data_IF_965472877573
#
_entry.id   IF_965472877573
#
_cell.length_a   1.000
_cell.length_b   1.000
_cell.length_c   1.000
_cell.angle_alpha   90.00
_cell.angle_beta   90.00
_cell.angle_gamma   90.00
#
_symmetry.space_group_name_H-M   'P 1'
#
loop_
_entity.id
_entity.type
_entity.pdbx_description
1 polymer ?
#
# COMPACT_ATOMS: atom_id res chain seq x y z
N UNK A 1 -17.19 17.95 28.69
CA UNK A 1 -15.76 18.79 28.67
C UNK A 1 -15.76 18.29 27.35
N UNK A 2 -15.63 19.56 26.36
CA UNK A 2 -15.16 19.27 25.02
C UNK A 2 -13.62 19.55 25.14
N UNK A 3 -13.10 18.75 24.24
CA UNK A 3 -11.76 18.70 24.04
C UNK A 3 -11.45 20.07 23.62
N UNK A 4 -10.06 20.69 24.49
CA UNK A 4 -9.46 21.99 23.51
C UNK A 4 -8.80 21.23 22.40
N UNK A 5 -9.36 22.15 21.50
CA UNK A 5 -8.46 22.43 20.21
C UNK A 5 -6.95 21.92 20.05
N UNK A 6 -6.30 21.60 19.43
CA UNK A 6 -4.91 21.71 19.20
C UNK A 6 -4.84 23.24 18.86
N UNK A 7 -3.13 23.23 18.87
CA UNK A 7 -3.29 25.15 17.78
C UNK A 7 -3.23 24.64 16.54
N UNK A 8 -3.02 23.65 16.07
CA UNK A 8 -3.04 23.67 14.19
C UNK A 8 -5.16 23.85 13.92
N UNK A 9 -5.63 23.12 14.83
CA UNK A 9 -7.15 23.70 14.64
C UNK A 9 -7.05 24.79 15.12
N UNK A 10 -7.06 25.52 15.94
CA UNK A 10 -7.27 26.80 16.29
C UNK A 10 -7.18 27.90 15.04
N UNK A 11 -5.93 27.48 14.97
CA UNK A 11 -5.47 28.78 13.44
C UNK A 11 -6.01 28.42 12.27
N UNK A 12 -6.26 27.32 12.16
CA UNK A 12 -7.37 26.79 11.01
C UNK A 12 -8.55 27.63 11.12
N UNK A 13 -8.98 27.59 12.42
CA UNK A 13 -11.07 28.21 12.73
C UNK A 13 -10.19 29.46 12.27
N UNK A 14 -9.44 30.28 12.67
CA UNK A 14 -8.96 31.75 12.49
C UNK A 14 -9.30 32.04 11.06
N UNK A 15 -8.91 31.16 10.45
CA UNK A 15 -8.25 31.57 8.90
C UNK A 15 -10.16 31.21 7.82
N UNK A 16 -10.68 30.20 8.82
CA UNK A 16 -11.90 29.84 8.26
C UNK A 16 -13.14 31.32 9.19
N UNK A 17 -12.50 31.37 10.18
CA UNK A 17 -13.89 32.91 10.39
C UNK A 17 -13.52 34.20 9.74
N UNK A 18 -12.16 33.98 9.06
CA UNK A 18 -11.74 35.28 7.94
C UNK A 18 -12.06 35.05 6.93
N UNK A 19 -13.15 34.10 6.33
CA UNK A 19 -13.77 33.75 5.09
C UNK A 19 -13.03 32.55 4.20
N UNK A 20 -12.18 32.12 4.25
CA UNK A 20 -10.99 30.99 3.95
C UNK A 20 -11.97 29.26 4.14
N UNK A 21 -12.16 28.79 3.11
CA UNK A 21 -12.87 27.69 2.97
C UNK A 21 -11.44 26.21 3.33
N UNK A 22 -11.87 25.34 4.49
CA UNK A 22 -11.08 24.22 4.41
C UNK A 22 -10.22 23.89 3.10
N UNK A 23 -10.68 23.58 1.82
CA UNK A 23 -10.15 23.77 0.61
C UNK A 23 -8.94 24.51 0.49
N UNK A 24 -8.99 25.74 0.42
CA UNK A 24 -8.31 26.82 0.50
C UNK A 24 -6.93 26.71 1.63
N UNK A 25 -7.34 26.52 2.45
CA UNK A 25 -6.24 26.01 3.53
C UNK A 25 -5.40 24.87 3.36
N UNK A 26 -6.41 23.95 3.05
CA UNK A 26 -5.11 22.80 2.39
C UNK A 26 -4.29 23.18 1.34
N UNK A 27 -4.93 23.79 0.11
CA UNK A 27 -4.32 23.95 -0.69
C UNK A 27 -2.85 25.48 -0.62
N UNK A 28 -3.02 25.98 0.11
CA UNK A 28 -1.73 27.03 1.34
C UNK A 28 -1.16 26.67 1.58
N UNK A 29 -1.13 25.34 2.25
CA UNK A 29 -0.38 24.19 3.29
C UNK A 29 0.09 23.22 2.24
N UNK A 30 -0.26 22.77 0.50
CA UNK A 30 0.10 22.05 -0.16
C UNK A 30 -0.42 20.54 0.79
N UNK A 31 -1.40 20.74 0.85
CA UNK A 31 -2.46 19.02 1.16
C UNK A 31 -3.78 18.97 1.19
N UNK A 32 -4.12 17.53 1.12
CA UNK A 32 -5.28 17.38 0.94
C UNK A 32 -6.66 18.22 2.04
N UNK A 33 -7.48 18.47 1.74
CA UNK A 33 -8.65 18.91 2.75
C UNK A 33 -9.25 17.61 3.75
N UNK A 34 -8.94 16.42 3.39
CA UNK A 34 -9.08 15.62 4.82
C UNK A 34 -7.66 15.27 5.53
N UNK A 35 -6.92 15.88 5.59
CA UNK A 35 -5.36 16.09 6.60
C UNK A 35 -6.15 17.42 7.53
N UNK A 36 -7.00 18.32 6.88
CA UNK A 36 -7.16 19.59 7.52
C UNK A 36 -8.16 19.26 8.18
N UNK A 37 -9.13 18.33 8.01
CA UNK A 37 -10.25 17.80 8.96
C UNK A 37 -9.77 17.29 9.97
N UNK A 38 -8.51 16.38 9.58
CA UNK A 38 -8.17 15.53 11.09
C UNK A 38 -7.16 16.28 11.84
N UNK A 39 -7.08 18.14 11.96
CA UNK A 39 -6.81 18.56 12.72
C UNK A 39 -7.67 19.17 13.92
N UNK A 40 -9.22 19.31 13.55
CA UNK A 40 -10.12 18.96 14.09
C UNK A 40 -10.54 17.60 15.11
N UNK A 41 -10.59 16.51 14.19
CA UNK A 41 -11.28 15.13 15.07
C UNK A 41 -10.03 14.18 15.07
N UNK A 42 -8.43 14.39 15.07
CA UNK A 42 -7.62 13.25 15.43
C UNK A 42 -6.12 14.40 15.99
N UNK A 43 -6.56 15.16 16.58
CA UNK A 43 -5.20 15.93 17.28
C UNK A 43 -4.37 16.18 16.32
N UNK A 44 -4.28 16.17 14.88
CA UNK A 44 -3.29 16.14 13.95
C UNK A 44 -2.96 17.95 13.75
N UNK A 45 -1.77 17.71 12.79
CA UNK A 45 -1.45 19.15 12.16
C UNK A 45 -0.54 19.96 13.05
N UNK A 46 0.60 19.18 13.71
CA UNK A 46 1.44 19.96 14.87
C UNK A 46 2.57 20.42 13.82
N UNK A 47 2.84 19.93 12.94
CA UNK A 47 3.79 19.83 12.00
C UNK A 47 3.56 20.77 10.72
N UNK A 48 2.46 21.49 10.68
CA UNK A 48 1.90 22.76 9.91
C UNK A 48 1.51 23.46 11.18
N UNK A 49 1.95 24.01 11.96
CA UNK A 49 1.65 25.20 13.22
C UNK A 49 2.08 26.58 13.00
N UNK A 50 3.63 26.28 12.59
CA UNK A 50 4.84 27.68 12.16
C UNK A 50 3.82 28.11 10.41
N UNK A 51 3.77 27.18 9.76
CA UNK A 51 3.21 27.29 8.20
C UNK A 51 1.52 28.19 8.76
N UNK A 52 0.87 27.78 9.70
CA UNK A 52 -0.37 28.28 9.35
C UNK A 52 -0.24 29.93 10.43
N UNK A 53 0.32 29.66 11.09
CA UNK A 53 0.68 31.08 11.94
C UNK A 53 0.88 32.06 11.08
N UNK A 54 2.39 31.97 10.17
CA UNK A 54 2.39 32.77 9.10
C UNK A 54 1.30 33.38 8.13
N UNK A 55 0.27 32.67 7.87
CA UNK A 55 -0.82 32.52 6.93
C UNK A 55 -2.08 33.60 7.38
N UNK A 56 -1.79 33.25 8.97
CA UNK A 56 -2.94 33.91 9.83
C UNK A 56 -2.33 35.21 10.06
N UNK A 57 -1.17 35.63 10.02
CA UNK A 57 -0.09 36.93 10.49
C UNK A 57 -1.02 37.53 8.65
N UNK A 58 -0.36 36.96 7.87
CA UNK A 58 -0.75 37.76 6.61
C UNK A 58 -2.29 37.91 6.11
N UNK A 59 -3.29 36.95 6.41
CA UNK A 59 -4.82 37.73 6.18
C UNK A 59 -4.99 38.34 7.43
N UNK A 60 -4.34 38.49 8.46
CA UNK A 60 -4.84 40.09 9.48
C UNK A 60 -4.07 41.29 9.14
N UNK A 61 -3.10 41.33 7.92
CA UNK A 61 -2.74 42.24 7.67
C UNK A 61 -3.12 42.66 6.10
N UNK A 62 -4.51 41.91 6.15
CA UNK A 62 -4.79 42.16 5.09
C UNK A 62 -4.35 41.00 3.70
N UNK A 63 -3.82 40.06 3.68
CA UNK A 63 -3.42 39.95 2.60
C UNK A 63 -5.08 38.84 2.44
N UNK A 64 -5.52 38.32 0.79
CA UNK A 64 -6.47 37.40 0.31
C UNK A 64 -5.86 37.00 -1.25
N UNK A 65 -5.11 37.35 -1.18
CA UNK A 65 -4.63 35.90 -2.62
C UNK A 65 -4.03 35.47 -2.36
N UNK A 66 -4.95 34.31 -2.42
CA UNK A 66 -4.57 32.25 -2.18
C UNK A 66 -2.70 31.76 -2.32
N UNK A 67 -2.51 32.55 -4.02
CA UNK A 67 -0.71 31.93 -4.17
C UNK A 67 0.22 32.29 -3.25
N UNK A 68 -0.33 34.41 -3.07
CA UNK A 68 0.79 34.93 -2.02
C UNK A 68 0.62 34.12 -0.85
N UNK A 69 -0.82 33.57 0.01
CA UNK A 69 -0.99 32.94 1.22
C UNK A 69 -0.08 31.32 1.09
N UNK A 70 -0.37 30.77 -0.03
CA UNK A 70 0.40 29.95 -0.07
C UNK A 70 2.26 29.94 0.32
N UNK A 71 2.54 30.87 -1.21
CA UNK A 71 3.83 31.08 -1.10
C UNK A 71 4.72 31.34 0.28
N UNK A 72 3.78 32.37 1.19
CA UNK A 72 4.15 32.28 2.86
C UNK A 72 4.19 31.18 3.25
N UNK A 73 3.29 30.59 3.21
CA UNK A 73 3.20 29.08 3.77
C UNK A 73 4.14 28.29 3.31
N UNK A 74 4.76 28.18 2.09
CA UNK A 74 5.57 26.75 1.91
C UNK A 74 7.06 26.77 2.50
N UNK A 75 7.63 27.67 2.86
CA UNK A 75 8.96 27.56 3.77
C UNK A 75 8.73 27.12 4.98
N UNK A 76 7.48 26.94 5.64
CA UNK A 76 7.83 26.55 6.39
C UNK A 76 7.06 25.01 6.67
N UNK A 77 6.21 23.95 5.60
CA UNK A 77 5.90 23.10 5.39
C UNK A 77 6.86 21.80 5.39
N UNK A 78 7.35 21.43 6.03
CA UNK A 78 8.42 20.08 6.20
C UNK A 78 7.67 18.69 5.63
N UNK A 79 8.19 18.31 4.95
CA UNK A 79 7.86 16.69 4.41
C UNK A 79 8.74 15.88 5.11
N UNK A 80 7.86 15.14 5.79
CA UNK A 80 8.14 13.80 6.52
C UNK A 80 9.28 13.22 5.55
N UNK A 81 10.65 12.84 6.54
CA UNK A 81 11.65 11.81 5.61
C UNK A 81 11.33 11.03 6.82
N UNK A 82 12.31 9.87 5.69
CA UNK A 82 12.18 8.32 6.40
C UNK A 82 13.70 8.93 7.29
N UNK A 83 14.00 7.33 7.83
CA UNK A 83 15.19 7.50 8.56
C UNK A 83 16.23 7.72 7.84
N UNK A 84 16.31 7.31 6.14
CA UNK A 84 16.96 7.50 5.82
C UNK A 84 17.59 8.75 5.14
N UNK A 85 16.84 9.62 5.66
CA UNK A 85 16.75 11.30 5.11
C UNK A 85 16.34 11.76 3.83
N UNK A 86 15.40 10.12 2.82
CA UNK A 86 14.45 10.58 1.76
C UNK A 86 13.46 10.72 1.95
N UNK A 87 12.84 11.88 1.21
CA UNK A 87 11.21 11.98 1.66
C UNK A 87 10.28 10.44 1.84
N UNK A 88 9.61 10.46 3.16
CA UNK A 88 8.30 9.31 3.41
C UNK A 88 7.71 9.25 2.17
N UNK A 89 7.39 8.09 1.92
CA UNK A 89 6.21 8.07 0.64
C UNK A 89 5.16 7.76 1.81
N UNK A 90 3.66 7.61 0.95
CA UNK A 90 2.47 7.33 1.91
C UNK A 90 2.64 5.91 1.78
N UNK A 91 2.80 5.17 3.52
CA UNK A 91 2.62 3.66 3.31
C UNK A 91 0.97 3.41 2.31
N UNK A 92 1.01 2.65 1.49
CA UNK A 92 -0.19 1.78 1.41
C UNK A 92 -0.70 0.96 1.78
N UNK A 93 -2.20 0.47 2.05
CA UNK A 93 -2.19 -0.67 3.00
C UNK A 93 -1.75 -1.72 1.94
N UNK A 94 -1.12 -2.64 2.71
CA UNK A 94 -0.69 -3.71 2.95
C UNK A 94 -1.91 -4.82 2.35
N UNK A 95 -3.16 -4.73 2.40
CA UNK A 95 -3.82 -5.25 2.09
C UNK A 95 -5.70 -4.21 1.62
N UNK A 96 -6.30 -4.56 0.19
CA UNK A 96 -6.90 -3.60 -0.25
C UNK A 96 -7.56 -4.81 -0.46
N UNK A 97 -9.26 -3.93 -0.34
CA UNK A 97 -10.68 -4.98 -0.99
C UNK A 97 -11.05 -4.90 0.24
N UNK A 98 -11.81 -6.11 0.37
CA UNK A 98 -12.74 -7.19 0.91
C UNK A 98 -12.64 -8.31 1.07
N UNK A 99 -12.06 -8.75 2.72
CA UNK A 99 -11.70 -10.24 2.49
C UNK A 99 -12.89 -11.19 2.20
N UNK A 100 -12.57 -11.97 1.80
CA UNK A 100 -13.74 -12.99 1.42
C UNK A 100 -14.66 -12.77 -0.29
N UNK A 101 -14.20 -11.51 -0.82
CA UNK A 101 -14.64 -11.18 -1.99
C UNK A 101 -13.00 -10.58 -2.75
N UNK A 102 -13.44 -9.71 -3.71
CA UNK A 102 -11.64 -9.23 -4.37
C UNK A 102 -11.21 -8.55 -3.58
N UNK A 103 -9.90 -9.20 -3.15
CA UNK A 103 -9.12 -8.54 -2.70
C UNK A 103 -7.43 -8.38 -2.92
N UNK A 104 -6.31 -7.90 -2.69
CA UNK A 104 -5.34 -8.25 -2.67
C UNK A 104 -4.63 -7.73 -1.70
N UNK A 105 -3.45 -8.82 -1.85
CA UNK A 105 -2.31 -8.54 -0.47
C UNK A 105 -0.85 -8.70 -1.24
N UNK A 106 -0.32 -7.65 -0.47
CA UNK A 106 1.34 -7.53 -1.19
C UNK A 106 2.17 -7.66 0.14
N UNK A 107 3.21 -8.11 -0.21
CA UNK A 107 4.59 -8.28 1.01
C UNK A 107 6.07 -7.85 0.69
N UNK A 108 6.52 -6.97 1.16
CA UNK A 108 7.87 -7.18 0.40
C UNK A 108 9.42 -7.68 1.02
N UNK A 109 10.63 -7.63 1.54
CA UNK A 109 11.59 -8.44 1.72
C UNK A 109 11.08 -8.39 3.53
N UNK A 110 10.95 -7.15 3.62
CA UNK A 110 10.97 -7.46 5.80
C UNK A 110 9.74 -8.20 6.16
N UNK A 111 8.31 -8.23 5.37
CA UNK A 111 7.46 -8.68 5.45
C UNK A 111 7.86 -10.30 5.59
N UNK A 112 8.44 -10.64 4.15
CA UNK A 112 8.20 -11.80 3.55
C UNK A 112 9.87 -12.75 4.66
N UNK A 113 10.61 -12.09 5.27
CA UNK A 113 11.13 -12.44 6.62
C UNK A 113 10.71 -12.95 7.41
N UNK A 114 9.36 -12.70 7.65
CA UNK A 114 8.34 -12.76 8.73
C UNK A 114 7.28 -13.55 8.40
N UNK A 115 7.49 -14.71 7.01
CA UNK A 115 6.40 -15.11 5.99
C UNK A 115 5.08 -15.01 5.79
N UNK A 116 5.23 -13.43 5.37
CA UNK A 116 4.61 -12.45 4.60
C UNK A 116 2.97 -13.12 5.60
N UNK A 117 2.48 -13.48 7.21
CA UNK A 117 1.54 -13.84 7.55
C UNK A 117 0.16 -12.98 8.17
N UNK A 118 0.52 -11.54 7.59
CA UNK A 118 -0.22 -11.08 7.30
C UNK A 118 -1.52 -11.29 6.20
N UNK A 119 -1.08 -11.94 4.68
CA UNK A 119 -1.37 -12.29 3.79
C UNK A 119 -2.43 -13.69 4.10
N UNK A 120 -2.06 -14.52 5.12
CA UNK A 120 -2.70 -15.72 5.63
C UNK A 120 -4.80 -15.21 5.44
N UNK A 121 -5.15 -14.16 6.06
CA UNK A 121 -6.68 -13.68 6.22
C UNK A 121 -6.80 -13.72 5.10
N UNK A 122 -6.09 -12.89 4.08
CA UNK A 122 -7.01 -12.68 2.58
C UNK A 122 -6.97 -14.32 1.81
N UNK A 123 -5.74 -15.18 2.10
CA UNK A 123 -6.30 -16.50 1.61
C UNK A 123 -7.10 -17.26 2.01
N UNK A 124 -7.63 -17.23 3.39
CA UNK A 124 -8.68 -17.61 4.25
C UNK A 124 -9.45 -17.84 3.93
N UNK A 125 -9.87 -16.46 3.73
CA UNK A 125 -11.80 -15.62 4.01
C UNK A 125 -11.79 -15.77 2.35
N UNK A 126 -11.00 -15.80 1.16
CA UNK A 126 -11.28 -16.78 0.18
C UNK A 126 -11.45 -17.83 0.04
N UNK A 127 -10.47 -19.28 0.96
CA UNK A 127 -11.00 -19.92 0.77
C UNK A 127 -12.19 -20.55 1.60
N UNK A 128 -12.81 -19.84 2.45
CA UNK A 128 -14.23 -20.28 3.28
C UNK A 128 -15.34 -19.44 2.26
N UNK A 129 -14.97 -18.29 1.34
CA UNK A 129 -15.64 -18.01 0.28
C UNK A 129 -16.05 -19.11 -1.01
N UNK A 130 -15.19 -20.08 -1.21
CA UNK A 130 -15.45 -20.59 -2.54
C UNK A 130 -14.21 -19.55 -2.98
N UNK A 131 -13.30 -19.02 -3.26
CA UNK A 131 -13.02 -18.22 -4.00
C UNK A 131 -11.58 -18.81 -5.02
N UNK A 132 -11.19 -17.99 -5.95
CA UNK A 132 -10.32 -18.17 -6.71
C UNK A 132 -8.79 -17.48 -6.12
N UNK A 133 -7.57 -17.52 -6.43
CA UNK A 133 -6.42 -16.72 -5.94
C UNK A 133 -5.60 -16.91 -7.40
N UNK A 134 -4.45 -16.03 -7.34
CA UNK A 134 -3.42 -15.74 -8.05
C UNK A 134 -2.52 -15.42 -7.06
N UNK A 135 -1.21 -15.68 -7.41
CA UNK A 135 -0.09 -14.66 -6.91
C UNK A 135 1.10 -14.67 -7.74
N UNK A 136 1.85 -13.49 -7.14
CA UNK A 136 2.97 -12.85 -8.37
C UNK A 136 4.48 -12.83 -7.06
N UNK A 137 5.18 -13.44 -7.56
CA UNK A 137 6.62 -13.82 -6.82
C UNK A 137 7.31 -12.65 -7.54
N UNK A 138 8.04 -11.89 -6.90
CA UNK A 138 9.65 -12.17 -7.58
C UNK A 138 10.99 -12.28 -6.65
N UNK A 139 11.95 -12.89 -7.59
CA UNK A 139 12.96 -13.65 -7.18
C UNK A 139 14.34 -13.18 -8.08
N UNK A 140 15.39 -13.73 -7.52
CA UNK A 140 16.74 -13.70 -9.03
C UNK A 140 16.33 -14.51 -9.91
N UNK A 141 16.35 -13.57 -11.20
CA UNK A 141 16.32 -14.68 -12.95
C UNK A 141 17.07 -16.29 -12.69
N UNK A 142 17.88 -16.17 -11.84
CA UNK A 142 18.84 -17.79 -11.93
C UNK A 142 17.95 -18.49 -10.55
N UNK A 143 17.35 -18.33 -10.32
CA UNK A 143 16.74 -19.16 -9.27
C UNK A 143 14.97 -19.13 -9.91
N UNK A 144 14.61 -19.01 -10.89
CA UNK A 144 13.64 -19.79 -11.54
C UNK A 144 14.53 -21.10 -12.76
N UNK A 145 13.63 -22.08 -12.50
CA UNK A 145 14.34 -23.36 -13.54
C UNK A 145 13.46 -23.34 -14.67
N UNK A 146 12.13 -23.13 -14.71
CA UNK A 146 11.39 -22.52 -16.24
C UNK A 146 11.80 -21.44 -16.62
N UNK A 147 11.83 -21.33 -17.97
CA UNK A 147 12.00 -20.29 -18.82
C UNK A 147 11.23 -19.38 -18.54
N UNK A 148 11.21 -18.07 -18.72
CA UNK A 148 10.20 -17.08 -18.72
C UNK A 148 9.57 -16.82 -19.45
N UNK A 149 8.08 -16.96 -19.04
CA UNK A 149 7.16 -16.69 -19.93
C UNK A 149 6.65 -18.28 -20.90
N UNK A 150 7.02 -19.28 -20.25
CA UNK A 150 6.90 -20.17 -21.17
C UNK A 150 5.47 -21.02 -20.48
N UNK A 151 4.74 -21.61 -21.06
CA UNK A 151 3.09 -22.22 -20.63
C UNK A 151 3.42 -23.27 -19.96
N UNK A 152 5.14 -23.87 -19.40
CA UNK A 152 4.97 -24.95 -18.47
C UNK A 152 5.08 -24.49 -16.94
N UNK A 153 5.43 -22.29 -16.82
CA UNK A 153 5.95 -21.98 -15.53
C UNK A 153 4.90 -21.30 -16.00
N UNK A 154 3.87 -20.20 -16.50
CA UNK A 154 2.88 -19.65 -16.25
C UNK A 154 1.76 -19.73 -17.62
N UNK A 155 0.71 -21.19 -16.97
CA UNK A 155 0.01 -21.63 -17.88
C UNK A 155 -1.17 -20.59 -18.17
N UNK A 156 -1.51 -20.35 -19.35
CA UNK A 156 -2.26 -19.40 -19.94
C UNK A 156 -2.36 -17.85 -19.65
N UNK A 157 -0.95 -17.47 -18.90
CA UNK A 157 -0.50 -15.84 -18.68
C UNK A 157 0.17 -15.24 -20.24
N UNK A 158 -0.34 -14.59 -21.07
CA UNK A 158 0.21 -13.66 -22.49
C UNK A 158 1.26 -12.62 -21.69
N UNK A 159 0.96 -12.11 -20.12
CA UNK A 159 1.96 -11.12 -19.32
C UNK A 159 2.49 -11.90 -18.27
N UNK A 160 2.79 -12.56 -17.50
CA UNK A 160 2.97 -13.14 -16.80
C UNK A 160 4.35 -13.11 -15.80
N UNK A 161 4.85 -12.13 -16.95
CA UNK A 161 7.02 -12.20 -16.54
C UNK A 161 7.11 -10.37 -16.73
N UNK A 162 7.37 -10.07 -15.51
CA UNK A 162 8.06 -8.53 -15.46
C UNK A 162 9.24 -8.40 -15.13
N UNK A 163 10.70 -8.54 -15.98
CA UNK A 163 11.87 -8.64 -15.58
C UNK A 163 12.19 -6.90 -15.23
N UNK A 164 13.10 -6.77 -14.06
CA UNK A 164 13.25 -5.44 -13.20
C UNK A 164 14.98 -5.33 -13.42
N UNK A 165 15.36 -4.39 -13.52
CA UNK A 165 16.50 -3.86 -13.73
C UNK A 165 17.72 -3.97 -12.57
N UNK A 166 17.39 -4.72 -11.31
CA UNK A 166 18.45 -5.32 -10.70
C UNK A 166 18.26 -6.89 -10.56
N UNK A 167 18.38 -7.42 -11.96
CA UNK A 167 17.90 -9.03 -12.73
C UNK A 167 17.27 -9.92 -11.58
N UNK A 168 16.28 -9.29 -11.23
CA UNK A 168 15.26 -10.03 -10.60
C UNK A 168 13.95 -9.89 -11.88
N UNK A 169 13.28 -10.99 -11.37
CA UNK A 169 11.90 -11.16 -12.08
C UNK A 169 10.51 -11.52 -11.60
N UNK A 170 9.75 -10.47 -11.63
CA UNK A 170 8.64 -10.65 -11.44
C UNK A 170 7.38 -12.05 -11.97
N UNK A 171 7.23 -13.30 -11.72
CA UNK A 171 6.21 -14.16 -12.11
C UNK A 171 4.97 -13.97 -11.75
N UNK A 172 3.71 -14.00 -12.37
CA UNK A 172 2.20 -14.20 -11.78
C UNK A 172 1.89 -15.85 -12.42
N UNK A 173 1.41 -16.29 -11.28
CA UNK A 173 0.39 -17.56 -11.24
C UNK A 173 -0.92 -17.69 -11.31
N UNK A 174 -1.57 -17.71 -12.57
CA UNK A 174 -3.22 -18.36 -12.22
C UNK A 174 -3.73 -16.39 -12.65
N UNK A 175 -4.66 -16.11 -13.07
CA UNK A 175 -5.27 -15.02 -13.23
C UNK A 175 -7.09 -14.94 -12.99
N UNK A 176 -7.44 -14.36 -12.89
CA UNK A 176 -9.11 -13.76 -12.88
C UNK A 176 -9.46 -13.73 -14.97
N UNK A 177 -8.95 -13.75 -15.55
CA UNK A 177 -9.02 -14.14 -17.10
C UNK A 177 -9.09 -15.88 -17.88
N UNK A 178 -7.92 -16.42 -17.15
CA UNK A 178 -7.50 -17.37 -17.71
C UNK A 178 -7.58 -18.94 -16.67
N UNK A 179 -7.99 -18.24 -15.36
CA UNK A 179 -8.24 -19.20 -14.20
C UNK A 179 -7.23 -19.04 -13.23
N UNK A 180 -7.24 -18.62 -12.39
CA UNK A 180 -6.85 -18.83 -11.14
C UNK A 180 -6.38 -20.51 -10.08
N UNK A 181 -5.92 -20.63 -8.94
CA UNK A 181 -6.18 -21.56 -7.99
C UNK A 181 -7.37 -21.59 -7.00
N UNK A 182 -7.67 -22.57 -6.64
CA UNK A 182 -8.58 -23.01 -5.96
C UNK A 182 -8.03 -22.19 -4.39
N UNK A 183 -8.94 -21.44 -3.79
CA UNK A 183 -8.42 -20.89 -2.69
C UNK A 183 -8.57 -21.44 -1.48
N UNK A 184 -9.21 -22.43 -1.62
CA UNK A 184 -9.30 -23.82 -0.13
C UNK A 184 -8.30 -24.58 -0.64
N UNK A 185 -7.73 -24.79 -1.57
CA UNK A 185 -6.46 -25.64 -1.92
C UNK A 185 -5.02 -24.86 -1.11
N UNK A 186 -5.19 -23.61 -1.57
CA UNK A 186 -4.42 -22.78 -1.04
C UNK A 186 -4.42 -21.74 0.41
N UNK A 187 -5.72 -22.38 0.99
CA UNK A 187 -6.10 -22.22 2.45
C UNK A 187 -5.49 -23.35 3.26
N UNK A 188 -5.50 -24.31 2.77
CA UNK A 188 -4.86 -25.69 3.89
C UNK A 188 -3.75 -25.57 3.37
N UNK A 189 -3.30 -25.40 2.21
CA UNK A 189 -1.04 -25.08 2.11
C UNK A 189 -0.80 -23.94 3.52
N UNK A 190 -0.94 -22.93 2.88
CA UNK A 190 -1.33 -22.41 4.05
C UNK A 190 -0.97 -22.55 5.43
N UNK A 191 -2.38 -23.10 5.81
CA UNK A 191 -2.45 -23.68 7.07
C UNK A 191 -1.54 -24.51 7.72
N UNK A 192 -1.45 -25.43 6.80
CA UNK A 192 0.52 -26.43 6.59
C UNK A 192 1.05 -25.84 6.94
N UNK A 193 1.72 -24.62 6.48
CA UNK A 193 2.82 -24.09 6.80
C UNK A 193 2.83 -22.78 8.04
N UNK A 194 1.77 -23.31 9.21
CA UNK A 194 1.12 -22.35 10.36
C UNK A 194 0.98 -20.96 9.68
N UNK A 195 0.58 -20.47 8.56
CA UNK A 195 0.17 -19.11 8.37
C UNK A 195 1.32 -18.65 7.36
N UNK A 196 2.06 -19.04 7.28
CA UNK A 196 3.93 -18.79 6.68
C UNK A 196 3.36 -18.63 5.05
N UNK A 197 2.83 -17.81 4.60
CA UNK A 197 2.40 -17.91 3.42
C UNK A 197 3.64 -17.70 1.96
N UNK A 198 5.05 -17.00 2.75
CA UNK A 198 5.95 -17.17 2.18
C UNK A 198 6.33 -18.45 1.70
N UNK A 199 6.53 -19.41 2.88
CA UNK A 199 7.33 -20.83 2.79
C UNK A 199 5.65 -22.00 2.10
N UNK A 200 4.67 -21.27 2.27
CA UNK A 200 3.59 -22.35 1.38
C UNK A 200 3.91 -21.69 -0.23
N UNK A 201 4.10 -20.55 -0.36
CA UNK A 201 4.27 -20.24 -2.06
C UNK A 201 5.74 -20.99 -2.93
N UNK A 202 7.08 -20.59 -1.61
CA UNK A 202 7.79 -21.42 -1.65
C UNK A 202 8.23 -22.78 -2.42
N UNK A 203 7.36 -23.28 -1.39
CA UNK A 203 7.08 -25.59 -1.06
C UNK A 203 6.40 -25.20 -2.34
N UNK A 204 5.39 -24.91 -2.86
CA UNK A 204 4.60 -25.06 -4.29
C UNK A 204 5.74 -24.76 -5.23
N UNK A 205 6.45 -24.04 -5.51
CA UNK A 205 7.28 -23.51 -6.36
C UNK A 205 8.21 -24.67 -6.75
N UNK A 206 8.65 -24.80 -5.70
CA UNK A 206 9.79 -26.26 -5.72
C UNK A 206 9.00 -27.57 -6.18
N UNK A 207 7.98 -27.98 -5.33
CA UNK A 207 7.40 -29.08 -5.83
C UNK A 207 6.76 -28.83 -7.26
N UNK A 208 6.88 -28.12 -7.96
CA UNK A 208 6.26 -27.61 -9.00
C UNK A 208 7.38 -27.66 -9.76
N UNK A 209 8.31 -27.62 -9.82
CA UNK A 209 10.12 -27.42 -10.46
C UNK A 209 9.79 -26.43 -11.43
N UNK A 210 9.34 -24.77 -10.66
CA UNK A 210 9.30 -23.65 -11.31
C UNK A 210 10.34 -22.74 -10.51
N UNK A 211 11.05 -23.09 -9.10
CA UNK A 211 12.16 -22.80 -8.41
C UNK A 211 12.98 -23.64 -7.88
N UNK A 212 14.30 -23.48 -7.82
CA UNK A 212 14.95 -23.87 -7.12
C UNK A 212 15.46 -24.15 -5.43
N UNK A 213 15.41 -25.38 -4.77
CA UNK A 213 15.12 -25.46 -3.39
C UNK A 213 15.91 -24.07 -2.31
N UNK A 214 17.02 -23.64 -2.92
CA UNK A 214 17.51 -22.05 -2.30
C UNK A 214 16.50 -20.92 -2.76
N UNK A 215 15.67 -20.74 -3.30
CA UNK A 215 15.18 -19.74 -4.28
C UNK A 215 14.76 -19.02 -2.81
N UNK A 216 15.04 -17.29 -2.70
CA UNK A 216 14.50 -16.31 -2.51
C UNK A 216 13.78 -15.51 -3.07
N UNK A 217 12.18 -15.50 -2.14
CA UNK A 217 11.11 -14.54 -2.63
C UNK A 217 11.62 -12.91 -1.80
N UNK A 218 11.62 -12.58 -2.72
CA UNK A 218 11.89 -11.22 -2.51
C UNK A 218 10.58 -10.17 -2.80
N UNK A 219 9.49 -10.43 -3.10
CA UNK A 219 7.91 -9.99 -3.19
C UNK A 219 7.40 -11.02 -3.63
N UNK A 220 5.88 -10.68 -2.79
CA UNK A 220 4.66 -11.41 -2.87
C UNK A 220 3.84 -10.56 -3.04
N UNK A 221 2.95 -10.83 -4.31
CA UNK A 221 1.12 -10.09 -4.21
C UNK A 221 0.53 -11.64 -4.16
N UNK A 222 -0.52 -10.88 -3.27
CA UNK A 222 -1.51 -12.51 -3.29
C UNK A 222 -2.76 -11.50 -3.97
N UNK A 223 -3.52 -11.82 -4.59
CA UNK A 223 -4.76 -11.69 -5.52
C UNK A 223 -5.99 -12.77 -5.44
N UNK A 224 -7.43 -12.10 -4.73
CA UNK A 224 -8.12 -13.10 -4.43
C UNK A 224 -9.39 -12.67 -5.30
N UNK A 225 -10.40 -13.42 -5.50
CA UNK A 225 -12.15 -13.06 -6.44
C UNK A 225 -13.07 -14.06 -6.26
N UNK A 226 -13.92 -14.03 -5.98
CA UNK A 226 -15.18 -15.07 -5.96
C UNK A 226 -15.06 -15.42 -7.76
N UNK A 227 -15.45 -16.18 -7.90
CA UNK A 227 -16.22 -16.55 -9.59
C UNK A 227 -17.17 -16.17 -9.83
N UNK A 228 -17.33 -15.53 -11.25
CA UNK A 228 -18.61 -15.24 -11.85
C UNK A 228 -19.28 -16.49 -11.85
N UNK A 229 -20.26 -16.64 -11.18
CA UNK A 229 -21.26 -17.46 -11.20
C UNK A 229 -22.18 -17.49 -12.90
#
# INVERSE_FOLDING_TARGET
MTPRPNEAARLTQQLLDAGLSRKQVADIIGRDASLVSQFFTKNKGAAFVTALQEVVQAVDAGERDLDTLHATAQPHVKRRLASTGREARVRGKNVVGTLGKSAAGRAGEQAIAHGASHLAAVVHAAGQAGGRLAFTVRMKRDQYELSAGSDDDSPGLKRGVVPRADDTEERSYGSSQTGGFEAAEWSQRVADHYGDVTAAVQAWMVETGRAIPAAHIQYLEVRTWLPRR
#
